data_IF_213936962499
#
_entry.id   IF_213936962499
#
_cell.length_a   1.000
_cell.length_b   1.000
_cell.length_c   1.000
_cell.angle_alpha   90.00
_cell.angle_beta   90.00
_cell.angle_gamma   90.00
#
_symmetry.space_group_name_H-M   'P 1'
#
loop_
_entity.id
_entity.type
_entity.pdbx_description
1 polymer ?
#
# COMPACT_ATOMS: atom_id res chain seq x y z
N UNK A 1 0.02 15.70 -1.90
CA UNK A 1 0.05 14.55 -0.68
C UNK A 1 -0.73 14.15 0.10
N UNK A 2 -1.34 14.79 0.35
CA UNK A 2 -2.59 14.80 1.31
C UNK A 2 -3.74 14.41 0.56
N UNK A 3 -4.64 15.33 -0.83
CA UNK A 3 -5.23 14.66 -1.63
C UNK A 3 -4.67 12.84 -2.43
N UNK A 4 -3.68 12.90 -2.98
CA UNK A 4 -3.30 11.87 -3.04
C UNK A 4 -3.31 10.62 -2.64
N UNK A 5 -3.19 10.77 -1.32
CA UNK A 5 -3.75 9.88 -0.26
C UNK A 5 -4.34 9.49 -0.17
N UNK A 6 -6.08 10.54 -0.01
CA UNK A 6 -6.93 10.36 0.01
C UNK A 6 -7.67 9.85 -1.76
N UNK A 7 -7.00 9.78 -2.67
CA UNK A 7 -7.32 9.30 -4.20
C UNK A 7 -6.73 7.98 -4.03
N UNK A 8 -6.00 7.56 -3.93
CA UNK A 8 -5.14 6.13 -3.48
C UNK A 8 -5.85 5.31 -2.96
N UNK A 9 -6.56 5.66 -1.49
CA UNK A 9 -7.33 4.99 -0.59
C UNK A 9 -8.79 4.81 -1.51
N UNK A 10 -9.21 5.58 -2.04
CA UNK A 10 -10.74 5.20 -2.56
C UNK A 10 -10.43 3.80 -4.03
N UNK A 11 -9.34 4.59 -4.21
CA UNK A 11 -9.19 3.08 -5.67
C UNK A 11 -8.35 2.02 -5.09
N UNK A 12 -7.67 1.98 -4.12
CA UNK A 12 -7.64 0.67 -3.10
C UNK A 12 -9.13 -0.05 -2.74
N UNK A 13 -10.37 1.30 -2.35
CA UNK A 13 -11.22 0.28 -2.22
C UNK A 13 -11.86 -0.35 -3.26
N UNK A 14 -12.23 0.73 -4.17
CA UNK A 14 -12.38 0.15 -5.63
C UNK A 14 -11.71 -1.08 -6.60
N UNK A 15 -10.31 -1.15 -5.94
CA UNK A 15 -9.78 -2.16 -6.61
C UNK A 15 -10.50 -3.65 -5.75
N UNK A 16 -10.79 -3.53 -4.67
CA UNK A 16 -11.03 -4.72 -3.90
C UNK A 16 -12.86 -4.89 -4.12
N UNK A 17 -13.07 -4.08 -4.45
CA UNK A 17 -14.78 -4.16 -5.10
C UNK A 17 -14.99 -5.31 -6.27
N UNK A 18 -13.65 -4.46 -6.93
CA UNK A 18 -13.63 -5.24 -8.32
C UNK A 18 -13.03 -6.96 -8.12
N UNK A 19 -12.53 -6.93 -7.60
CA UNK A 19 -12.09 -8.33 -6.94
C UNK A 19 -10.82 -8.40 -7.29
N UNK A 20 -9.80 -7.27 -7.05
CA UNK A 20 -8.32 -7.05 -7.41
C UNK A 20 -7.75 -6.47 -5.91
N UNK A 21 -6.66 -6.84 -6.05
CA UNK A 21 -5.75 -6.61 -4.83
C UNK A 21 -4.70 -5.47 -4.86
N UNK A 22 -4.01 -4.73 -4.10
CA UNK A 22 -3.76 -3.66 -4.65
C UNK A 22 -2.37 -3.50 -3.88
N UNK A 23 -1.21 -2.85 -3.93
CA UNK A 23 -0.40 -3.04 -2.67
C UNK A 23 0.34 -1.25 -2.97
N UNK A 24 0.81 -0.50 -1.87
CA UNK A 24 0.93 0.55 -2.02
C UNK A 24 2.27 0.72 -1.65
N UNK A 25 3.76 1.12 -2.38
CA UNK A 25 4.86 0.66 -1.62
C UNK A 25 5.71 2.10 -2.02
N UNK A 26 6.30 2.71 -0.97
CA UNK A 26 7.00 3.95 -0.70
C UNK A 26 8.43 3.58 -0.84
N UNK A 27 8.93 3.01 -0.29
CA UNK A 27 10.60 2.17 -0.35
C UNK A 27 11.16 1.68 -1.72
N UNK A 28 10.43 2.62 -2.93
CA UNK A 28 11.43 2.53 -4.35
C UNK A 28 12.07 3.44 -4.36
N UNK A 29 13.31 3.24 -5.07
CA UNK A 29 14.42 3.74 -5.71
C UNK A 29 13.70 4.86 -7.01
N UNK A 30 13.41 6.29 -6.42
CA UNK A 30 12.32 7.17 -7.22
C UNK A 30 13.33 7.44 -8.25
N UNK A 31 14.85 7.25 -8.69
CA UNK A 31 15.15 8.16 -9.66
C UNK A 31 15.41 7.00 -10.73
N UNK A 32 15.12 5.70 -10.33
CA UNK A 32 15.26 4.76 -11.13
C UNK A 32 13.88 4.80 -11.83
N UNK A 33 12.57 4.86 -10.73
CA UNK A 33 11.70 4.72 -11.66
C UNK A 33 11.11 6.05 -12.38
N UNK A 34 12.03 7.20 -12.16
CA UNK A 34 11.65 8.44 -12.91
C UNK A 34 12.16 8.31 -14.41
N UNK A 35 13.45 7.59 -14.35
CA UNK A 35 13.71 7.46 -15.35
C UNK A 35 13.60 6.30 -16.60
N UNK A 36 13.00 4.73 -15.64
CA UNK A 36 12.37 4.17 -16.47
C UNK A 36 10.97 4.16 -16.82
N UNK A 37 10.17 5.57 -16.01
CA UNK A 37 9.12 5.52 -16.58
C UNK A 37 8.84 6.90 -17.65
N UNK A 38 10.31 7.62 -17.12
CA UNK A 38 10.37 8.42 -18.20
C UNK A 38 9.38 9.67 -17.65
N UNK A 39 9.52 9.71 -16.40
CA UNK A 39 8.61 10.92 -15.69
C UNK A 39 9.26 12.24 -15.40
N UNK A 40 8.47 13.58 -16.36
CA UNK A 40 9.38 14.76 -16.29
C UNK A 40 9.55 15.09 -14.41
N UNK A 41 10.83 15.70 -14.42
CA UNK A 41 10.66 17.28 -13.24
C UNK A 41 10.00 17.47 -12.57
N UNK A 42 8.80 18.10 -13.43
CA UNK A 42 7.24 18.97 -12.66
C UNK A 42 6.90 18.18 -12.00
N UNK A 43 7.00 16.51 -11.77
CA UNK A 43 6.19 15.43 -10.69
C UNK A 43 6.86 15.48 -9.95
N UNK A 44 5.78 15.44 -8.75
CA UNK A 44 6.56 14.30 -7.36
C UNK A 44 6.02 13.20 -7.27
N UNK A 45 7.10 12.06 -7.57
CA UNK A 45 6.19 10.50 -7.11
C UNK A 45 6.44 10.43 -5.44
N UNK A 46 4.68 10.30 -5.50
CA UNK A 46 4.49 9.58 -4.37
C UNK A 46 5.00 8.13 -3.41
N UNK A 47 3.81 7.51 -4.39
CA UNK A 47 4.02 5.99 -3.67
C UNK A 47 3.54 5.09 -5.61
N UNK A 48 4.75 3.77 -5.21
CA UNK A 48 4.11 2.83 -6.14
C UNK A 48 3.16 1.94 -5.99
N UNK A 49 2.59 1.38 -6.71
CA UNK A 49 1.38 0.95 -6.62
C UNK A 49 0.90 -0.74 -7.73
N UNK A 50 1.32 -1.49 -6.89
CA UNK A 50 0.78 -3.21 -7.67
C UNK A 50 -0.22 -3.17 -7.51
N UNK A 51 -0.79 -3.74 -8.76
CA UNK A 51 -2.46 -3.95 -8.93
C UNK A 51 -2.62 -5.12 -9.62
N UNK A 52 -3.22 -6.40 -9.67
CA UNK A 52 -3.36 -7.41 -9.76
C UNK A 52 -4.84 -8.31 -8.83
N UNK A 53 -5.00 -9.37 -9.70
CA UNK A 53 -6.00 -10.04 -9.10
C UNK A 53 -5.00 -10.75 -8.18
N UNK A 54 -5.55 -12.07 -6.74
CA UNK A 54 -4.36 -12.38 -5.81
C UNK A 54 -4.18 -13.90 -6.38
N UNK A 55 -3.18 -13.95 -5.77
CA UNK A 55 -2.64 -15.32 -6.37
C UNK A 55 -2.59 -16.58 -5.18
N UNK A 56 -2.22 -17.59 -5.35
CA UNK A 56 -2.27 -18.39 -4.29
C UNK A 56 -0.93 -18.49 -3.68
N UNK A 57 -1.18 -17.91 -2.21
CA UNK A 57 -0.16 -17.59 -1.22
C UNK A 57 1.02 -19.05 -0.83
N UNK A 58 0.18 -20.28 -1.31
CA UNK A 58 1.14 -21.18 -1.24
C UNK A 58 2.53 -21.30 -2.01
N UNK A 59 1.77 -20.54 -3.22
CA UNK A 59 3.70 -19.84 -3.87
C UNK A 59 4.25 -19.06 -3.25
N UNK A 60 4.24 -18.17 -2.95
CA UNK A 60 5.17 -17.46 -2.00
C UNK A 60 6.46 -18.49 -1.20
N UNK A 61 7.60 -17.69 -1.21
CA UNK A 61 8.45 -17.97 -0.20
C UNK A 61 8.20 -18.10 1.41
N UNK A 62 8.69 -18.94 1.90
CA UNK A 62 8.23 -19.20 3.47
C UNK A 62 8.09 -18.10 3.99
N UNK A 63 9.14 -17.04 4.03
CA UNK A 63 9.00 -16.33 5.03
C UNK A 63 7.81 -15.16 4.82
N UNK A 64 7.52 -15.03 3.04
CA UNK A 64 5.92 -14.37 2.94
C UNK A 64 4.97 -15.04 2.93
N UNK A 65 5.15 -16.07 2.61
CA UNK A 65 3.86 -17.20 2.60
C UNK A 65 3.69 -16.98 5.02
N UNK A 66 3.97 -17.19 5.27
CA UNK A 66 4.04 -16.75 6.74
C UNK A 66 3.20 -15.36 7.17
N UNK A 67 3.77 -14.32 6.19
CA UNK A 67 3.42 -13.03 6.89
C UNK A 67 1.83 -12.90 5.76
N UNK A 68 2.20 -13.03 4.98
CA UNK A 68 0.46 -13.33 4.46
C UNK A 68 -0.45 -13.84 5.22
N UNK A 69 0.01 -14.97 5.20
CA UNK A 69 -1.43 -15.94 6.10
C UNK A 69 -1.61 -15.27 7.59
N UNK A 70 -0.79 -14.45 8.24
CA UNK A 70 -0.41 -14.33 9.83
C UNK A 70 -2.15 -13.59 9.81
N UNK A 71 -2.51 -14.05 11.07
CA UNK A 71 -3.88 -13.36 11.67
C UNK A 71 -3.40 -11.57 11.57
N UNK A 72 -4.69 -10.93 11.44
CA UNK A 72 -4.72 -9.39 11.12
C UNK A 72 -4.74 -8.86 12.23
N UNK A 73 -3.76 -8.58 13.04
CA UNK A 73 -4.09 -7.36 14.65
C UNK A 73 -3.65 -5.75 14.28
N UNK A 74 -4.49 -5.38 15.24
CA UNK A 74 -4.71 -3.65 15.55
C UNK A 74 -4.81 -3.54 16.98
N UNK A 75 -4.17 -2.29 16.90
CA UNK A 75 -3.98 -2.12 18.44
C UNK A 75 -5.66 -2.04 19.19
N UNK A 76 -5.70 -1.92 20.29
CA UNK A 76 -7.15 -1.74 20.82
C UNK A 76 -7.15 -0.03 21.19
N UNK A 77 -8.30 0.46 21.15
CA UNK A 77 -8.65 1.74 20.87
C UNK A 77 -7.71 2.80 22.07
N UNK A 78 -8.09 2.05 23.45
CA UNK A 78 -7.28 2.42 24.69
C UNK A 78 -5.55 2.60 24.63
N UNK A 79 -5.17 1.87 23.46
CA UNK A 79 -3.75 2.10 23.35
C UNK A 79 -3.24 3.62 22.38
N UNK A 80 -4.14 4.06 22.15
CA UNK A 80 -3.86 5.10 21.12
C UNK A 80 -5.01 6.51 21.30
N UNK A 81 -6.15 6.11 21.59
CA UNK A 81 -6.87 7.22 21.79
C UNK A 81 -6.89 7.42 23.18
N UNK A 82 -6.34 9.17 23.51
CA UNK A 82 -6.35 10.18 24.08
C UNK A 82 -7.99 10.91 24.74
N UNK A 83 -8.61 10.76 26.16
CA UNK A 83 -9.68 10.95 26.50
C UNK A 83 -9.72 12.57 26.80
N UNK A 84 -8.92 12.97 27.38
CA UNK A 84 -8.58 13.45 28.71
C UNK A 84 -8.36 15.08 27.51
N UNK A 85 -7.04 14.88 27.52
CA UNK A 85 -6.37 15.83 26.73
C UNK A 85 -4.74 15.78 26.08
N UNK A 86 -4.90 16.40 25.08
CA UNK A 86 -3.21 16.21 24.38
C UNK A 86 -2.32 16.97 25.40
#
# INVERSE_FOLDING_TARGET
LYDLGAANSFLSLQAVELGLQLRQMGGFDAAKARTNLNIGDDYELGVLMAVGYPGDPEALPENLKKRELAPRERYVQQAFVMNESF
#
